data_IF_061305194969
#
_entry.id   IF_061305194969
#
_cell.length_a   1.000
_cell.length_b   1.000
_cell.length_c   1.000
_cell.angle_alpha   90.00
_cell.angle_beta   90.00
_cell.angle_gamma   90.00
#
_symmetry.space_group_name_H-M   'P 1'
#
loop_
_entity.id
_entity.type
_entity.pdbx_description
1 polymer ?
#
# COMPACT_ATOMS: atom_id res chain seq x y z
N UNK A 1 9.84 -6.23 -16.49
CA UNK A 1 9.25 -6.36 -15.08
C UNK A 1 7.93 -5.80 -15.56
N UNK A 2 6.81 -7.28 -16.10
CA UNK A 2 5.44 -6.37 -16.75
C UNK A 2 4.26 -6.00 -15.74
N UNK A 3 3.83 -4.85 -16.01
CA UNK A 3 2.67 -4.27 -15.25
C UNK A 3 1.75 -5.67 -15.15
N UNK A 4 1.96 -6.52 -14.46
CA UNK A 4 0.29 -7.10 -13.96
C UNK A 4 -0.87 -6.31 -13.98
N UNK A 5 -1.27 -6.23 -15.20
CA UNK A 5 -2.68 -4.93 -15.45
C UNK A 5 -3.89 -5.48 -14.25
N UNK A 6 -4.41 -4.09 -14.13
CA UNK A 6 -5.74 -3.95 -14.01
C UNK A 6 -6.38 -4.73 -14.83
N UNK A 7 -6.28 -6.17 -14.93
CA UNK A 7 -7.18 -6.84 -15.97
C UNK A 7 -8.68 -6.33 -15.72
N UNK A 8 -9.23 -5.90 -14.86
CA UNK A 8 -10.54 -5.03 -14.54
C UNK A 8 -10.88 -3.79 -15.26
N UNK A 9 -10.89 -3.59 -16.51
CA UNK A 9 -11.61 -2.18 -16.93
C UNK A 9 -11.78 -1.44 -16.25
N UNK A 10 -12.97 -1.65 -15.24
CA UNK A 10 -13.81 -0.97 -14.25
C UNK A 10 -13.23 -0.34 -12.97
N UNK A 11 -12.17 -1.14 -12.36
CA UNK A 11 -10.86 -0.93 -11.86
C UNK A 11 -10.51 0.46 -12.48
N UNK A 12 -9.46 0.12 -13.21
CA UNK A 12 -9.29 0.99 -13.69
C UNK A 12 -9.82 2.88 -13.77
N UNK A 13 -10.87 2.75 -14.33
CA UNK A 13 -11.80 3.77 -14.50
C UNK A 13 -11.88 4.47 -13.57
N UNK A 14 -12.34 4.07 -12.49
CA UNK A 14 -12.54 4.13 -11.39
C UNK A 14 -11.61 4.80 -10.34
N UNK A 15 -10.47 4.35 -10.85
CA UNK A 15 -8.91 5.27 -9.77
C UNK A 15 -8.45 6.48 -10.62
N UNK A 16 -9.15 6.31 -11.91
CA UNK A 16 -8.85 7.79 -12.83
C UNK A 16 -10.08 8.93 -12.62
N UNK A 17 -10.79 8.35 -12.18
CA UNK A 17 -11.86 9.14 -11.96
C UNK A 17 -11.67 10.13 -10.66
N UNK A 18 -11.16 8.97 -9.45
CA UNK A 18 -10.60 9.02 -8.09
C UNK A 18 -9.36 10.47 -8.23
N UNK A 19 -8.60 9.99 -9.19
CA UNK A 19 -7.62 10.56 -9.41
C UNK A 19 -7.73 12.27 -9.88
N UNK A 20 -8.95 12.24 -10.29
CA UNK A 20 -9.05 13.56 -11.13
C UNK A 20 -10.09 14.31 -9.97
N UNK A 21 -10.96 13.55 -9.35
CA UNK A 21 -11.67 14.12 -8.07
C UNK A 21 -10.68 14.62 -6.62
N UNK A 22 -9.65 13.60 -6.36
CA UNK A 22 -8.08 14.20 -6.09
C UNK A 22 -7.74 15.78 -6.35
N UNK A 23 -7.12 15.50 -7.72
CA UNK A 23 -6.41 16.64 -7.87
C UNK A 23 -7.50 17.62 -8.26
N UNK A 24 -8.37 17.97 -8.53
CA UNK A 24 -9.16 18.90 -8.36
C UNK A 24 -9.82 19.47 -6.99
N UNK A 25 -9.54 18.71 -5.86
CA UNK A 25 -10.28 19.16 -4.69
C UNK A 25 -8.34 19.43 -4.52
N UNK A 26 -7.42 19.29 -4.64
CA UNK A 26 -5.83 19.98 -4.33
C UNK A 26 -5.76 20.99 -5.08
N UNK A 27 -6.71 21.76 -6.34
CA UNK A 27 -6.48 22.74 -6.57
C UNK A 27 -7.06 23.88 -5.77
N UNK A 28 -7.98 23.71 -4.55
CA UNK A 28 -8.87 24.50 -4.16
C UNK A 28 -7.50 25.15 -3.14
N UNK A 29 -7.86 26.61 -3.34
CA UNK A 29 -6.76 27.88 -2.55
C UNK A 29 -6.76 27.37 -0.65
N UNK A 30 -7.89 26.88 0.06
CA UNK A 30 -7.40 26.53 1.32
C UNK A 30 -7.54 24.83 1.42
N UNK A 31 -7.19 24.46 0.79
CA UNK A 31 -6.39 22.78 0.47
C UNK A 31 -5.34 22.54 0.36
N UNK A 32 -4.64 22.02 1.51
CA UNK A 32 -3.21 21.00 1.26
C UNK A 32 -3.32 19.89 0.42
N UNK A 33 -1.96 19.87 0.36
CA UNK A 33 -1.92 18.38 -0.41
C UNK A 33 -2.32 16.94 0.53
N UNK A 34 -1.84 17.51 1.91
CA UNK A 34 -2.17 16.78 2.81
C UNK A 34 -3.54 16.47 3.09
N UNK A 35 -4.72 17.61 3.03
CA UNK A 35 -6.22 17.46 3.16
C UNK A 35 -6.59 16.98 1.55
N UNK A 36 -6.26 16.85 0.54
CA UNK A 36 -7.02 16.48 -0.31
C UNK A 36 -6.60 14.61 -0.82
N UNK A 37 -4.97 14.76 -0.04
CA UNK A 37 -4.70 13.21 0.43
C UNK A 37 -5.63 12.50 0.92
N UNK A 38 -6.17 12.96 2.85
CA UNK A 38 -6.96 12.47 3.63
C UNK A 38 -8.16 11.96 3.05
N UNK A 39 -8.69 12.91 2.40
CA UNK A 39 -10.06 12.62 1.40
C UNK A 39 -10.03 11.16 0.82
N UNK A 40 -8.84 10.97 0.01
CA UNK A 40 -9.02 9.83 -0.53
C UNK A 40 -8.62 8.86 0.37
N UNK A 41 -7.60 8.80 1.60
CA UNK A 41 -7.32 8.06 2.81
C UNK A 41 -8.49 7.63 3.42
N UNK A 42 -9.55 8.64 3.90
CA UNK A 42 -10.73 8.33 5.01
C UNK A 42 -11.71 7.90 4.30
N UNK A 43 -12.20 8.28 3.02
CA UNK A 43 -13.47 8.69 2.51
C UNK A 43 -13.19 7.38 0.77
N UNK A 44 -12.10 7.84 0.28
CA UNK A 44 -12.60 7.03 -1.65
C UNK A 44 -11.71 5.69 -1.35
N UNK A 45 -10.62 5.72 -0.83
CA UNK A 45 -10.02 4.42 -0.20
C UNK A 45 -10.34 3.06 0.08
N UNK A 46 -11.43 3.10 0.80
CA UNK A 46 -12.61 1.90 1.25
C UNK A 46 -13.18 1.31 -0.12
N UNK A 47 -13.41 1.81 -0.84
CA UNK A 47 -14.31 1.09 -2.16
C UNK A 47 -12.74 0.04 -2.99
N UNK A 48 -11.93 0.45 -2.93
CA UNK A 48 -10.56 0.08 -3.61
C UNK A 48 -9.26 -0.72 -3.30
N UNK A 49 -9.31 -0.44 -1.65
CA UNK A 49 -8.32 -0.84 -1.12
C UNK A 49 -8.13 -2.41 -1.22
N UNK A 50 -9.76 -3.24 -1.02
CA UNK A 50 -9.43 -4.71 -1.17
C UNK A 50 -9.40 -5.26 -2.17
N UNK A 51 -9.47 -4.56 -3.70
CA UNK A 51 -9.08 -4.82 -4.84
C UNK A 51 -7.72 -4.55 -4.87
N UNK A 52 -7.05 -3.55 -4.78
CA UNK A 52 -5.93 -3.27 -4.82
C UNK A 52 -4.95 -4.41 -4.10
N UNK A 53 -5.03 -4.09 -2.63
CA UNK A 53 -4.36 -5.31 -1.82
C UNK A 53 -3.34 -6.28 -2.67
N UNK A 54 -2.22 -6.46 -2.48
CA UNK A 54 -1.98 -7.55 -2.98
C UNK A 54 -0.53 -7.79 -1.74
N UNK A 55 -0.72 -9.58 -1.34
CA UNK A 55 0.04 -9.86 -0.67
C UNK A 55 1.65 -9.95 -1.33
N UNK A 56 2.73 -9.89 -0.55
CA UNK A 56 3.86 -9.96 -1.86
C UNK A 56 4.69 -10.97 -1.59
N UNK A 57 4.24 -12.40 -0.58
CA UNK A 57 4.73 -13.55 -0.42
C UNK A 57 5.70 -13.47 0.28
N UNK A 58 6.12 -12.32 1.34
CA UNK A 58 6.85 -12.11 2.46
C UNK A 58 5.71 -12.30 3.84
N UNK A 59 6.64 -12.88 4.82
CA UNK A 59 5.94 -13.14 6.25
C UNK A 59 7.08 -12.82 7.22
N UNK A 60 6.68 -12.59 8.27
CA UNK A 60 7.79 -12.35 9.37
C UNK A 60 7.89 -14.09 10.07
N UNK A 61 9.26 -14.13 10.37
CA UNK A 61 9.44 -15.09 10.87
C UNK A 61 8.36 -15.88 12.61
N UNK A 62 8.20 -14.64 12.87
CA UNK A 62 7.60 -14.96 14.35
C UNK A 62 6.28 -14.72 13.41
N UNK A 63 5.59 -14.32 12.98
CA UNK A 63 4.40 -15.03 12.35
C UNK A 63 4.07 -16.39 11.85
N UNK A 64 5.38 -16.65 11.39
CA UNK A 64 5.60 -17.92 10.56
C UNK A 64 5.42 -18.98 11.57
N UNK A 65 5.84 -18.83 12.84
CA UNK A 65 6.47 -19.92 14.31
C UNK A 65 5.46 -20.13 15.21
N UNK A 66 4.40 -19.25 15.26
CA UNK A 66 3.20 -18.90 16.10
C UNK A 66 1.91 -18.50 15.80
N UNK A 67 0.80 -19.92 15.53
CA UNK A 67 -0.49 -19.66 15.31
C UNK A 67 -1.29 -18.63 16.50
N UNK A 68 -0.41 -18.84 17.66
CA UNK A 68 -1.41 -17.68 18.45
C UNK A 68 -1.26 -16.34 18.96
N UNK A 69 -0.09 -15.90 17.90
CA UNK A 69 -0.17 -14.44 18.01
C UNK A 69 -1.35 -13.99 17.08
N UNK A 70 -1.17 -12.61 17.31
CA UNK A 70 -1.99 -11.75 16.77
C UNK A 70 -1.41 -11.40 15.10
N UNK A 71 -2.18 -11.49 14.25
CA UNK A 71 -1.47 -11.20 12.83
C UNK A 71 -1.94 -10.13 12.40
N UNK A 72 -1.02 -9.24 11.34
CA UNK A 72 -1.46 -7.98 10.62
C UNK A 72 -0.95 -7.72 9.21
N UNK A 73 -1.91 -7.49 8.50
CA UNK A 73 -1.54 -6.78 6.85
C UNK A 73 -0.75 -5.41 6.86
N UNK A 74 0.91 -5.43 7.23
CA UNK A 74 1.16 -4.32 7.16
C UNK A 74 1.51 -3.99 6.40
N UNK A 75 1.49 -2.61 5.66
CA UNK A 75 1.65 -1.81 4.36
C UNK A 75 2.93 -1.00 4.79
N UNK A 76 4.05 -1.58 4.45
CA UNK A 76 5.26 -1.28 4.40
C UNK A 76 5.79 -0.05 3.42
N UNK A 77 4.85 0.30 2.52
CA UNK A 77 5.37 1.88 1.98
C UNK A 77 4.60 2.95 1.80
N UNK A 78 4.01 3.26 3.53
CA UNK A 78 3.53 4.34 3.96
C UNK A 78 2.26 5.32 3.37
N UNK A 79 1.36 4.64 2.52
CA UNK A 79 0.53 5.62 1.66
C UNK A 79 0.23 7.28 1.95
N UNK A 80 0.11 7.53 3.36
CA UNK A 80 0.04 8.43 3.22
C UNK A 80 1.29 9.85 3.02
N UNK A 81 2.16 9.44 3.34
CA UNK A 81 3.27 10.49 3.08
C UNK A 81 3.96 10.62 1.69
N UNK A 82 3.52 9.04 1.28
CA UNK A 82 3.75 9.07 -0.58
C UNK A 82 3.02 9.36 -1.58
N UNK A 83 2.02 9.48 -1.28
CA UNK A 83 0.63 10.36 -1.55
C UNK A 83 0.59 11.47 -1.60
N UNK A 84 0.85 12.05 -0.11
CA UNK A 84 0.75 13.40 -0.21
C UNK A 84 2.13 14.40 -1.52
N UNK A 85 3.38 13.45 -1.25
CA UNK A 85 4.44 14.10 -2.06
C UNK A 85 3.95 13.80 -3.55
N UNK A 86 3.28 12.90 -4.28
CA UNK A 86 3.08 12.60 -5.21
C UNK A 86 2.04 13.70 -5.68
N UNK A 87 0.77 14.40 -4.92
CA UNK A 87 -0.58 15.31 -5.37
C UNK A 87 0.34 16.42 -5.19
N UNK A 88 1.31 16.73 -3.93
CA UNK A 88 2.15 18.13 -4.36
C UNK A 88 3.10 18.46 -5.48
N UNK A 89 3.92 17.07 -5.73
CA UNK A 89 4.57 17.12 -6.99
C UNK A 89 3.68 17.56 -8.36
N UNK A 90 2.60 16.89 -8.42
CA UNK A 90 1.56 16.63 -9.50
C UNK A 90 0.86 18.82 -9.71
N UNK A 91 0.56 19.22 -8.27
CA UNK A 91 0.38 19.89 -8.29
C UNK A 91 0.91 21.05 -8.65
N UNK A 92 2.27 20.96 -8.50
CA UNK A 92 3.30 22.44 -8.56
C UNK A 92 4.14 21.99 -9.85
N UNK A 93 4.29 20.78 -10.73
CA UNK A 93 4.42 20.78 -11.77
C UNK A 93 3.17 21.00 -12.62
N UNK A 94 1.66 21.08 -12.48
CA UNK A 94 0.92 21.40 -13.41
C UNK A 94 0.84 19.49 -14.02
N UNK A 95 0.85 19.08 -13.77
CA UNK A 95 1.08 17.65 -14.40
C UNK A 95 -0.19 16.75 -14.34
N UNK A 96 -1.07 16.25 -15.03
CA UNK A 96 -1.90 15.13 -14.46
C UNK A 96 -1.21 14.15 -15.34
N UNK A 97 -0.90 13.07 -14.19
CA UNK A 97 -0.68 12.08 -14.42
C UNK A 97 -1.58 10.80 -13.77
N UNK A 98 -2.08 10.23 -14.03
CA UNK A 98 -3.58 9.19 -13.39
C UNK A 98 -2.61 8.00 -13.31
N UNK A 99 -1.90 7.71 -14.18
CA UNK A 99 -1.36 6.04 -14.31
C UNK A 99 0.23 6.28 -13.33
N UNK A 100 0.70 7.21 -13.29
CA UNK A 100 1.45 7.53 -12.17
C UNK A 100 1.14 6.70 -10.79
N UNK A 101 -0.41 7.84 -10.20
CA UNK A 101 -1.31 7.19 -9.47
C UNK A 101 -1.44 6.22 -9.24
N UNK A 102 -2.15 5.59 -10.13
CA UNK A 102 -1.97 4.32 -10.23
C UNK A 102 -1.41 3.03 -9.55
N UNK A 103 -0.07 3.28 -10.12
CA UNK A 103 1.50 2.65 -9.99
C UNK A 103 1.82 2.97 -8.46
N UNK A 104 1.26 4.36 -8.09
CA UNK A 104 2.15 4.40 -6.52
C UNK A 104 0.89 3.79 -5.46
N UNK A 105 -0.35 3.97 -5.90
CA UNK A 105 -1.40 3.06 -4.70
C UNK A 105 -1.45 1.69 -4.98
N UNK A 106 -1.24 1.16 -6.34
CA UNK A 106 -0.84 -0.38 -6.65
C UNK A 106 0.82 -1.07 -5.70
N UNK A 107 1.57 0.10 -5.16
CA UNK A 107 2.78 -0.10 -4.66
C UNK A 107 2.85 -0.15 -3.17
N UNK A 108 1.65 0.86 -2.67
CA UNK A 108 1.58 1.17 -1.73
C UNK A 108 0.24 0.41 -1.05
N UNK A 109 -0.28 -0.24 -1.65
CA UNK A 109 -1.22 -1.38 -1.44
C UNK A 109 -0.75 -2.75 -1.16
N UNK A 110 0.77 -2.91 -1.48
CA UNK A 110 1.52 -4.01 -1.11
C UNK A 110 1.50 -4.76 0.65
N UNK A 111 1.44 -5.89 0.96
CA UNK A 111 1.31 -6.15 1.98
C UNK A 111 2.00 -7.22 2.54
N UNK A 112 2.89 -7.22 3.70
CA UNK A 112 3.82 -8.55 4.28
C UNK A 112 2.88 -9.31 5.43
N UNK A 113 2.76 -10.17 5.93
CA UNK A 113 1.77 -10.22 6.97
C UNK A 113 2.83 -10.58 7.86
N UNK A 114 2.42 -9.84 9.39
CA UNK A 114 3.58 -10.04 10.31
C UNK A 114 2.46 -9.98 11.63
N UNK A 115 3.26 -9.78 12.94
CA UNK A 115 2.64 -10.15 14.30
C UNK A 115 2.11 -8.63 14.26
N UNK A 116 0.98 -8.45 15.51
CA UNK A 116 0.82 -7.55 15.82
C UNK A 116 1.87 -6.29 16.31
N UNK A 117 2.57 -7.10 17.28
CA UNK A 117 3.78 -6.05 17.70
C UNK A 117 4.64 -5.59 17.02
N UNK A 118 5.30 -6.74 15.66
CA UNK A 118 5.95 -6.34 14.86
C UNK A 118 5.33 -4.92 13.82
N UNK A 119 4.00 -5.05 13.57
CA UNK A 119 3.43 -3.90 12.61
C UNK A 119 3.83 -2.72 13.66
N UNK A 120 3.51 -2.60 14.94
CA UNK A 120 3.69 -1.24 15.76
C UNK A 120 5.26 -1.26 15.71
N UNK A 121 6.13 -1.88 15.82
CA UNK A 121 8.00 -2.29 15.50
C UNK A 121 8.56 -1.22 14.34
N UNK A 122 7.60 -1.65 13.45
CA UNK A 122 8.08 -1.18 11.73
C UNK A 122 7.32 -0.05 12.13
N UNK A 123 6.45 0.88 12.62
CA UNK A 123 5.68 1.92 12.57
C UNK A 123 6.88 3.03 13.44
N UNK A 124 7.50 2.62 14.39
CA UNK A 124 8.35 3.29 15.39
C UNK A 124 9.51 3.62 14.32
N UNK A 125 10.02 2.47 13.64
CA UNK A 125 11.47 2.33 12.89
C UNK A 125 10.94 3.18 11.22
N UNK A 126 9.77 3.48 11.48
CA UNK A 126 9.75 4.11 9.67
C UNK A 126 9.77 3.16 8.90
N UNK A 127 9.34 2.00 8.66
CA UNK A 127 9.14 1.01 7.98
C UNK A 127 10.60 0.38 7.68
N UNK A 128 11.63 0.97 8.26
CA UNK A 128 13.16 -0.40 8.10
C UNK A 128 12.87 -1.64 8.80
N UNK A 129 12.42 -2.68 8.59
CA UNK A 129 12.25 -4.28 9.26
C UNK A 129 14.03 -4.31 9.61
N UNK A 130 14.95 -3.75 9.50
CA UNK A 130 16.14 -4.12 9.94
C UNK A 130 16.27 -3.88 11.47
N UNK A 131 15.68 -2.51 11.64
CA UNK A 131 15.64 -1.43 12.87
C UNK A 131 14.62 -1.91 13.61
N UNK A 132 13.49 -2.15 13.11
CA UNK A 132 12.49 -3.27 13.68
C UNK A 132 12.94 -4.54 14.40
N UNK A 133 13.67 -5.29 13.49
CA UNK A 133 14.00 -6.50 14.63
C UNK A 133 13.00 -7.97 13.71
N UNK A 134 12.55 -7.17 12.92
CA UNK A 134 11.68 -8.15 11.62
C UNK A 134 12.65 -8.62 10.78
N UNK A 135 12.56 -10.17 10.85
CA UNK A 135 13.19 -10.93 9.47
C UNK A 135 11.97 -11.54 9.02
N UNK A 136 11.99 -11.35 7.53
CA UNK A 136 10.97 -11.65 6.35
C UNK A 136 11.26 -12.60 5.61
N UNK A 137 10.65 -13.74 6.14
CA UNK A 137 11.10 -14.82 4.93
C UNK A 137 10.24 -15.19 3.77
N UNK A 138 10.59 -16.28 2.48
CA UNK A 138 9.60 -16.14 1.58
C UNK A 138 8.37 -16.94 2.41
N UNK A 139 6.96 -16.57 1.91
CA UNK A 139 6.05 -17.35 2.61
C UNK A 139 6.08 -19.20 1.92
N UNK A 140 6.36 -19.49 0.53
CA UNK A 140 6.76 -20.48 0.16
C UNK A 140 8.08 -21.47 0.38
N UNK A 141 8.74 -20.97 1.13
CA UNK A 141 9.76 -21.17 2.12
C UNK A 141 9.19 -22.31 3.13
N UNK A 142 7.52 -21.84 3.51
CA UNK A 142 7.79 -22.24 4.98
C UNK A 142 6.34 -23.60 4.32
N UNK A 143 5.88 -23.73 3.28
CA UNK A 143 4.92 -24.90 2.55
C UNK A 143 6.04 -25.99 2.57
N UNK A 144 5.00 -27.13 3.43
CA UNK A 144 5.72 -28.06 3.68
C UNK A 144 5.98 -29.06 2.07
N UNK A 145 7.52 -29.84 1.43
CA UNK A 145 7.60 -30.34 0.26
C UNK A 145 6.32 -31.33 0.18
N UNK A 146 5.73 -31.34 -1.04
CA UNK A 146 4.32 -32.11 -0.96
C UNK A 146 5.00 -32.71 -2.24
N UNK A 147 6.41 -33.55 -1.87
CA UNK A 147 7.30 -34.68 -3.32
C UNK A 147 6.59 -36.26 -2.50
N UNK A 148 5.81 -36.45 -1.92
CA UNK A 148 5.09 -37.48 -1.76
C UNK A 148 4.20 -37.62 -1.37
N UNK A 149 3.15 -37.87 -2.62
CA UNK A 149 1.57 -38.28 -2.76
C UNK A 149 1.57 -39.27 -3.73
#
# INVERSE_FOLDING_TARGET
MRLVQLRNPDLRAELVAIYEELMWLAQRPNVSAGNARAWYTHIMSEKVNRRLRRFTGRVSRAAAESEALILRLEHYKRIQRTLTALVERHRKLKKRNPDEFIRVLIDCERVHIVTFEENYAAMRAGGDYRKAGIELVPWRSLLPDVSHC
#
